data_IF_863203111043
#
_entry.id   IF_863203111043
#
_cell.length_a   1.000
_cell.length_b   1.000
_cell.length_c   1.000
_cell.angle_alpha   90.00
_cell.angle_beta   90.00
_cell.angle_gamma   90.00
#
_symmetry.space_group_name_H-M   'P 1'
#
loop_
_entity.id
_entity.type
_entity.pdbx_description
1 polymer ?
#
# COMPACT_ATOMS: atom_id res chain seq x y z
N UNK A 1 -12.76 18.74 -0.89
CA UNK A 1 -11.18 19.78 -0.72
C UNK A 1 -10.76 20.66 -1.79
N UNK A 2 -10.05 21.93 -1.12
CA UNK A 2 -9.48 23.29 -2.11
C UNK A 2 -7.86 22.35 -2.77
N UNK A 3 -8.19 21.94 -3.72
CA UNK A 3 -7.21 21.47 -4.35
C UNK A 3 -5.86 22.02 -4.91
N UNK A 4 -6.12 23.02 -5.45
CA UNK A 4 -5.38 24.56 -5.79
C UNK A 4 -4.29 25.04 -4.71
N UNK A 5 -5.40 24.79 -3.27
CA UNK A 5 -4.52 25.21 -2.03
C UNK A 5 -3.33 23.49 -2.17
N UNK A 6 -4.49 22.56 -2.27
CA UNK A 6 -3.43 21.30 -2.04
C UNK A 6 -2.24 21.08 -2.74
N UNK A 7 -2.20 21.58 -3.52
CA UNK A 7 -0.97 21.79 -5.18
C UNK A 7 -0.12 22.26 -4.36
N UNK A 8 0.17 23.40 -4.01
CA UNK A 8 0.97 24.27 -3.18
C UNK A 8 1.96 23.39 -2.36
N UNK A 9 1.48 22.39 -1.79
CA UNK A 9 2.59 21.58 -0.90
C UNK A 9 3.01 20.75 -1.62
N UNK A 10 3.09 20.46 -3.25
CA UNK A 10 3.95 19.69 -4.20
C UNK A 10 4.65 20.69 -5.11
N UNK A 11 5.58 20.37 -5.29
CA UNK A 11 6.52 22.06 -5.97
C UNK A 11 6.43 21.38 -7.48
N UNK A 12 6.65 20.19 -7.18
CA UNK A 12 7.38 19.22 -8.38
C UNK A 12 6.11 19.16 -9.32
N UNK A 13 4.29 19.81 -9.27
CA UNK A 13 3.43 19.29 -9.83
C UNK A 13 3.45 20.82 -10.81
N UNK A 14 3.95 21.81 -10.74
CA UNK A 14 4.34 22.76 -11.36
C UNK A 14 5.31 22.70 -12.80
N UNK A 15 5.63 21.44 -12.84
CA UNK A 15 6.72 20.70 -13.53
C UNK A 15 6.04 19.65 -14.53
N UNK A 16 5.24 18.50 -14.00
CA UNK A 16 4.67 17.88 -14.50
C UNK A 16 3.80 17.36 -14.07
N UNK A 17 2.90 16.78 -15.11
CA UNK A 17 1.36 16.09 -14.82
C UNK A 17 1.50 14.66 -14.26
N UNK A 18 1.60 14.33 -12.67
CA UNK A 18 2.12 13.50 -12.23
C UNK A 18 0.77 12.35 -11.72
N UNK A 19 0.41 11.29 -12.51
CA UNK A 19 0.01 10.35 -12.79
C UNK A 19 0.25 8.55 -12.16
N UNK A 20 1.34 8.65 -11.30
CA UNK A 20 1.71 7.59 -11.34
C UNK A 20 2.08 7.28 -9.64
N UNK A 21 0.69 7.76 -8.93
CA UNK A 21 0.85 7.78 -7.55
C UNK A 21 0.78 6.49 -7.05
N UNK A 22 0.05 5.28 -7.41
CA UNK A 22 0.38 3.97 -6.88
C UNK A 22 1.86 3.25 -7.10
N UNK A 23 2.53 3.75 -7.53
CA UNK A 23 4.08 3.36 -7.27
C UNK A 23 4.47 4.27 -6.20
N UNK A 24 4.62 5.73 -6.14
CA UNK A 24 4.88 6.31 -5.00
C UNK A 24 4.04 8.06 -5.23
N UNK A 25 3.31 7.98 -3.79
CA UNK A 25 2.82 9.24 -3.66
C UNK A 25 3.90 10.59 -3.18
N UNK A 26 3.59 11.35 -3.76
CA UNK A 26 4.56 12.53 -3.40
C UNK A 26 4.55 13.20 -2.36
N UNK A 27 5.62 13.83 -2.04
CA UNK A 27 5.52 14.39 -0.82
C UNK A 27 4.80 15.59 0.06
N UNK A 28 3.96 16.05 0.56
CA UNK A 28 4.13 17.10 0.86
C UNK A 28 5.00 17.98 1.66
N UNK A 29 5.06 19.64 1.21
CA UNK A 29 6.27 20.25 2.42
C UNK A 29 6.45 19.88 3.63
N UNK A 30 5.39 19.47 4.28
CA UNK A 30 5.13 19.24 5.74
C UNK A 30 5.84 18.28 5.90
N UNK A 31 5.98 17.31 5.69
CA UNK A 31 6.73 15.90 5.71
C UNK A 31 7.67 16.11 5.88
N UNK A 32 8.18 17.05 4.58
CA UNK A 32 9.83 17.20 4.18
C UNK A 32 10.16 17.78 5.39
N UNK A 33 9.58 18.92 5.86
CA UNK A 33 9.99 19.89 6.71
C UNK A 33 10.86 18.82 8.25
N UNK A 34 9.52 18.23 8.66
CA UNK A 34 9.58 17.21 9.77
C UNK A 34 10.50 16.36 9.80
N UNK A 35 11.09 15.69 8.73
CA UNK A 35 12.07 15.21 8.24
C UNK A 35 13.53 15.92 8.40
N UNK A 36 13.49 16.64 7.96
CA UNK A 36 14.69 18.12 7.97
C UNK A 36 14.87 18.23 9.89
N UNK A 37 13.25 18.61 10.35
CA UNK A 37 13.48 18.70 11.84
C UNK A 37 14.23 18.02 12.37
N UNK A 38 14.15 16.62 12.39
CA UNK A 38 15.16 15.01 13.00
C UNK A 38 16.34 15.64 12.88
N UNK A 39 16.65 15.57 11.54
CA UNK A 39 18.43 15.57 11.46
C UNK A 39 18.73 17.06 11.77
N UNK A 40 18.05 18.01 11.92
CA UNK A 40 19.08 19.52 12.49
C UNK A 40 18.68 19.71 14.26
N UNK A 41 17.76 19.27 14.70
CA UNK A 41 17.67 19.72 15.76
C UNK A 41 17.77 18.19 16.90
N UNK A 42 17.81 16.90 16.45
CA UNK A 42 17.74 15.79 17.49
C UNK A 42 18.18 14.30 16.52
N UNK A 43 18.95 14.65 16.04
CA UNK A 43 19.83 13.66 15.23
C UNK A 43 20.20 12.19 15.94
N UNK A 44 19.58 11.74 16.54
CA UNK A 44 20.09 10.51 17.79
C UNK A 44 19.51 9.39 17.65
N UNK A 45 20.18 8.23 18.44
CA UNK A 45 18.78 6.78 18.57
C UNK A 45 18.01 7.30 19.89
N UNK A 46 17.16 6.38 19.73
CA UNK A 46 15.72 6.20 20.79
C UNK A 46 15.98 5.00 21.81
N UNK A 47 15.99 4.86 22.92
CA UNK A 47 15.45 4.05 23.96
C UNK A 47 16.53 3.78 24.56
N UNK A 48 17.90 3.86 24.55
CA UNK A 48 18.56 3.77 24.89
C UNK A 48 19.94 4.81 25.81
N UNK A 49 19.34 5.68 25.37
CA UNK A 49 20.38 7.17 26.26
C UNK A 49 19.40 7.71 26.95
N UNK A 50 20.11 8.73 28.31
CA UNK A 50 19.49 9.31 29.25
C UNK A 50 19.06 10.61 28.84
N UNK A 51 19.82 11.37 27.77
CA UNK A 51 19.75 12.13 27.73
C UNK A 51 18.53 12.97 27.01
N UNK A 52 18.39 14.37 26.78
CA UNK A 52 16.70 15.07 26.32
C UNK A 52 16.45 14.50 24.66
N UNK A 53 17.54 14.38 24.23
CA UNK A 53 17.52 14.69 22.59
C UNK A 53 16.66 13.26 22.53
N UNK A 54 17.44 11.86 22.92
CA UNK A 54 16.65 10.85 22.88
C UNK A 54 15.67 10.74 23.26
N UNK A 55 15.48 11.32 24.70
CA UNK A 55 14.06 11.20 25.30
C UNK A 55 13.17 11.84 23.91
N UNK A 56 13.25 13.01 23.24
CA UNK A 56 12.61 13.46 22.58
C UNK A 56 12.56 12.63 21.31
N UNK A 57 13.32 11.48 20.65
CA UNK A 57 13.15 10.54 20.10
C UNK A 57 11.81 9.86 20.02
N UNK A 58 12.37 9.34 21.55
CA UNK A 58 11.47 8.04 21.83
C UNK A 58 9.79 8.35 21.99
N UNK A 59 9.59 10.23 21.94
CA UNK A 59 8.04 10.73 22.09
C UNK A 59 7.61 10.73 20.71
N UNK A 60 8.36 11.13 20.25
CA UNK A 60 8.30 11.55 18.62
C UNK A 60 7.92 10.20 18.10
N UNK A 61 8.57 9.02 18.23
CA UNK A 61 8.09 7.99 17.71
C UNK A 61 6.87 6.83 18.02
N UNK A 62 6.99 7.60 19.48
CA UNK A 62 5.51 6.97 19.90
C UNK A 62 4.19 7.55 19.70
N UNK A 63 4.73 8.78 19.81
CA UNK A 63 3.34 9.52 19.08
C UNK A 63 3.18 9.05 17.52
N UNK A 64 3.78 8.87 16.63
CA UNK A 64 3.76 8.11 15.15
C UNK A 64 2.88 6.77 15.23
N UNK A 65 3.11 5.87 16.26
CA UNK A 65 2.97 4.50 16.14
C UNK A 65 1.15 4.98 16.95
N UNK A 66 1.39 5.85 17.89
CA UNK A 66 0.00 6.63 18.19
C UNK A 66 -1.30 7.22 17.25
N UNK A 67 -0.66 8.13 16.30
CA UNK A 67 -1.30 8.41 15.13
C UNK A 67 -1.58 7.05 13.87
N UNK A 68 -0.76 6.36 13.87
CA UNK A 68 -0.96 4.87 12.84
C UNK A 68 -2.15 4.08 13.44
N UNK A 69 -2.06 3.57 14.95
CA UNK A 69 -3.28 3.24 15.56
C UNK A 69 -4.27 3.69 15.73
N UNK A 70 -4.43 5.17 15.49
CA UNK A 70 -5.68 6.03 15.29
C UNK A 70 -6.62 5.91 14.24
N UNK A 71 -5.67 5.89 12.94
CA UNK A 71 -5.45 6.27 11.33
C UNK A 71 -6.27 5.24 11.08
N UNK A 72 -5.99 4.18 11.55
CA UNK A 72 -6.40 2.65 10.97
C UNK A 72 -7.31 1.86 12.43
N UNK A 73 -7.64 2.97 12.97
CA UNK A 73 -8.62 2.49 14.43
C UNK A 73 -8.43 1.20 14.74
N UNK A 74 -6.78 0.92 15.32
CA UNK A 74 -6.67 -0.22 15.87
C UNK A 74 -6.56 -0.49 17.40
N UNK A 75 -6.91 -1.72 18.20
CA UNK A 75 -7.93 -1.17 19.56
C UNK A 75 -6.09 -0.90 20.62
N UNK A 76 -4.83 -1.12 20.14
CA UNK A 76 -3.61 -1.04 20.85
C UNK A 76 -2.51 -0.76 19.93
N UNK A 77 -1.79 0.55 20.67
CA UNK A 77 -0.37 1.07 20.21
C UNK A 77 0.79 -0.46 19.60
N UNK A 78 0.46 -1.07 20.73
CA UNK A 78 1.21 -2.63 20.71
C UNK A 78 0.90 -3.50 19.53
N UNK A 79 -0.21 -3.15 18.61
CA UNK A 79 -0.79 -3.78 17.51
C UNK A 79 0.01 -2.90 16.33
N UNK A 80 1.11 -2.31 16.00
CA UNK A 80 1.57 -1.40 15.09
C UNK A 80 2.82 -1.73 15.12
N UNK A 81 3.15 -2.48 14.74
CA UNK A 81 5.16 -2.61 14.10
C UNK A 81 5.42 -2.12 12.84
N UNK A 82 6.40 -1.12 13.44
CA UNK A 82 6.97 -0.36 12.12
C UNK A 82 8.20 -1.47 11.28
N UNK A 83 7.55 -1.45 9.99
CA UNK A 83 8.99 -1.83 9.01
C UNK A 83 9.00 -1.10 7.88
N UNK A 84 10.05 -1.52 7.14
CA UNK A 84 10.85 -0.76 6.07
C UNK A 84 9.46 -0.65 4.38
N UNK A 85 8.48 -1.44 4.66
CA UNK A 85 7.49 -1.76 3.17
C UNK A 85 6.29 -2.87 3.52
N UNK A 86 5.24 -2.68 2.81
CA UNK A 86 4.74 -3.65 2.80
C UNK A 86 5.00 -5.16 2.38
N UNK A 87 5.69 -4.89 1.79
CA UNK A 87 6.70 -6.34 1.14
C UNK A 87 7.83 -7.24 2.64
N UNK A 88 8.17 -6.70 3.54
CA UNK A 88 8.66 -6.73 4.70
C UNK A 88 7.78 -6.95 5.81
N UNK A 89 6.85 -6.27 5.95
CA UNK A 89 5.33 -6.62 6.96
C UNK A 89 4.81 -8.04 6.31
N UNK A 90 4.80 -8.27 4.83
CA UNK A 90 4.00 -9.82 4.16
C UNK A 90 5.37 -10.74 4.79
N UNK A 91 6.02 -10.42 4.33
CA UNK A 91 7.36 -11.82 5.05
C UNK A 91 7.98 -11.92 5.83
N UNK A 92 7.37 -10.44 6.92
CA UNK A 92 7.24 -11.29 8.46
C UNK A 92 5.98 -11.76 8.87
N UNK A 93 5.34 -11.89 8.51
CA UNK A 93 4.11 -12.31 8.68
C UNK A 93 4.14 -14.43 8.28
N UNK A 94 4.88 -14.41 6.76
CA UNK A 94 4.99 -15.21 6.13
C UNK A 94 6.55 -16.17 7.20
N UNK A 95 7.19 -15.83 7.29
CA UNK A 95 8.18 -16.03 8.31
C UNK A 95 8.17 -16.67 9.69
N UNK A 96 7.11 -15.54 10.68
CA UNK A 96 6.87 -15.79 11.68
C UNK A 96 5.61 -16.85 12.28
N UNK A 97 4.98 -17.65 11.54
CA UNK A 97 4.22 -18.40 11.55
C UNK A 97 4.42 -19.93 11.16
N UNK A 98 3.66 -20.76 11.74
CA UNK A 98 3.84 -22.33 11.08
C UNK A 98 2.49 -22.45 10.06
N UNK A 99 2.60 -22.01 8.73
CA UNK A 99 1.35 -22.36 7.95
C UNK A 99 1.43 -23.38 7.17
N UNK A 100 0.33 -23.90 7.57
CA UNK A 100 0.11 -25.69 6.35
C UNK A 100 -0.38 -24.56 5.13
N UNK A 101 -1.42 -24.19 4.62
CA UNK A 101 -1.86 -24.12 3.15
C UNK A 101 -2.26 -22.28 3.33
N UNK A 102 -1.54 -21.66 2.46
CA UNK A 102 -2.21 -20.24 2.25
C UNK A 102 -2.82 -20.30 0.75
N UNK A 103 -4.14 -19.26 0.87
CA UNK A 103 -4.49 -18.93 0.16
C UNK A 103 -4.75 -17.46 -0.76
N UNK A 104 -4.47 -17.51 -1.73
CA UNK A 104 -4.23 -16.28 -1.93
C UNK A 104 -4.92 -15.90 -3.53
N UNK A 105 -5.14 -14.30 -3.62
CA UNK A 105 -5.99 -14.30 -4.74
C UNK A 105 -4.95 -14.32 -6.19
N UNK A 106 -5.55 -14.47 -7.47
CA UNK A 106 -4.90 -13.96 -8.64
C UNK A 106 -4.61 -12.86 -9.20
N UNK A 107 -4.41 -12.00 -8.16
CA UNK A 107 -4.34 -10.67 -8.24
C UNK A 107 -3.11 -9.58 -7.72
N UNK A 108 -2.51 -11.07 -6.95
CA UNK A 108 -1.59 -10.40 -6.25
C UNK A 108 -0.40 -9.45 -6.47
N UNK A 109 0.10 -8.52 -5.86
CA UNK A 109 1.31 -7.71 -6.06
C UNK A 109 2.49 -9.02 -5.89
N UNK A 110 3.12 -8.70 -6.87
CA UNK A 110 4.59 -9.74 -6.48
C UNK A 110 5.29 -9.90 -4.64
N UNK A 111 4.90 -8.97 -4.25
CA UNK A 111 5.06 -8.96 -2.78
C UNK A 111 4.24 -9.76 -1.86
N UNK A 112 3.29 -9.74 -2.46
CA UNK A 112 1.86 -10.98 -1.33
C UNK A 112 1.71 -12.65 -2.25
N UNK A 113 2.65 -12.57 -3.78
CA UNK A 113 2.88 -13.89 -3.67
C UNK A 113 3.97 -14.29 -3.42
N UNK A 114 5.48 -14.01 -3.97
CA UNK A 114 6.38 -14.67 -4.54
C UNK A 114 6.98 -15.21 -2.16
N UNK A 115 6.67 -14.43 -1.14
CA UNK A 115 6.99 -15.34 -0.02
C UNK A 115 6.10 -16.73 0.21
N UNK A 116 4.75 -16.91 0.18
CA UNK A 116 3.95 -17.83 -0.05
C UNK A 116 4.63 -19.00 -0.77
N UNK A 117 5.15 -18.19 -2.16
CA UNK A 117 5.70 -19.62 -3.42
C UNK A 117 6.84 -20.08 -2.85
N UNK A 118 7.72 -19.55 -1.75
CA UNK A 118 8.82 -19.80 -1.51
C UNK A 118 8.80 -20.75 -0.01
N UNK A 119 7.86 -20.09 0.89
CA UNK A 119 7.86 -20.79 2.07
C UNK A 119 6.81 -21.79 2.35
N UNK A 120 5.30 -21.45 1.49
CA UNK A 120 4.65 -22.43 2.13
C UNK A 120 3.95 -23.33 0.76
N UNK A 121 3.22 -24.33 1.42
CA UNK A 121 2.37 -24.49 0.00
C UNK A 121 1.07 -23.29 0.06
N UNK A 122 0.56 -22.72 -1.13
CA UNK A 122 -0.09 -22.28 -1.40
C UNK A 122 -1.11 -22.72 -2.56
N UNK A 123 -2.07 -21.99 -2.87
CA UNK A 123 -3.11 -21.78 -3.65
C UNK A 123 -3.42 -20.54 -4.08
N UNK A 124 -4.07 -20.40 -5.75
CA UNK A 124 -4.02 -19.06 -6.21
C UNK A 124 -5.40 -19.37 -6.64
N UNK A 125 -6.22 -18.04 -6.06
CA UNK A 125 -8.04 -18.38 -6.30
C UNK A 125 -7.73 -17.37 -7.21
N UNK A 126 -8.40 -17.88 -8.91
CA UNK A 126 -8.66 -17.62 -9.90
C UNK A 126 -9.86 -16.21 -9.75
N UNK A 127 -10.13 -15.06 -10.32
CA UNK A 127 -10.84 -14.16 -10.79
C UNK A 127 -12.05 -14.78 -11.99
N UNK A 128 -13.00 -14.32 -11.81
CA UNK A 128 -14.64 -14.84 -12.57
C UNK A 128 -13.70 -14.16 -14.17
N UNK A 129 -14.51 -14.66 -15.52
CA UNK A 129 -14.09 -13.59 -16.70
C UNK A 129 -14.16 -12.04 -16.98
N UNK A 130 -14.75 -11.36 -16.08
CA UNK A 130 -15.40 -10.12 -16.00
C UNK A 130 -14.11 -9.56 -14.66
N UNK A 131 -12.92 -10.32 -14.22
CA UNK A 131 -11.94 -10.05 -13.79
C UNK A 131 -12.59 -9.60 -12.43
N UNK A 132 -13.96 -9.97 -11.75
CA UNK A 132 -14.65 -9.52 -10.33
C UNK A 132 -13.67 -11.20 -9.52
N UNK A 133 -13.78 -10.83 -8.15
CA UNK A 133 -13.40 -11.86 -7.11
C UNK A 133 -14.71 -12.96 -7.17
N UNK A 134 -14.39 -14.20 -7.36
CA UNK A 134 -15.13 -15.53 -7.48
C UNK A 134 -15.16 -15.65 -5.66
N UNK A 135 -16.42 -15.35 -5.16
CA UNK A 135 -16.90 -15.81 -3.56
C UNK A 135 -17.46 -17.13 -3.66
N UNK A 136 -18.37 -17.88 -4.22
CA UNK A 136 -18.61 -19.41 -4.47
C UNK A 136 -17.19 -20.12 -4.63
N UNK A 137 -16.03 -19.65 -5.40
CA UNK A 137 -15.27 -20.55 -5.64
C UNK A 137 -14.41 -20.68 -4.19
N UNK A 138 -14.31 -19.58 -3.74
CA UNK A 138 -13.54 -19.21 -2.24
C UNK A 138 -13.93 -19.53 -1.51
N UNK A 139 -15.05 -20.03 -1.14
CA UNK A 139 -15.93 -20.75 0.01
C UNK A 139 -15.99 -22.31 -0.44
N UNK A 140 -15.65 -22.75 -1.49
CA UNK A 140 -15.14 -24.25 -2.24
C UNK A 140 -13.58 -24.34 -1.48
N UNK A 141 -12.84 -23.61 -1.41
CA UNK A 141 -11.50 -23.33 -1.22
C UNK A 141 -10.46 -23.39 0.01
N UNK A 142 -11.68 -22.50 0.24
CA UNK A 142 -11.31 -22.16 1.80
C UNK A 142 -10.94 -23.24 3.37
N UNK A 143 -11.58 -24.62 2.67
CA UNK A 143 -11.47 -25.81 3.41
C UNK A 143 -9.82 -25.79 3.87
N UNK A 144 -9.23 -26.24 4.73
CA UNK A 144 -8.06 -26.24 5.66
C UNK A 144 -6.87 -25.65 5.37
N UNK A 145 -7.42 -24.14 5.07
CA UNK A 145 -6.76 -23.51 5.06
C UNK A 145 -6.40 -22.94 6.18
N UNK A 146 -5.20 -21.91 6.59
CA UNK A 146 -4.36 -21.25 7.76
C UNK A 146 -4.19 -20.24 7.68
N UNK A 147 -4.03 -19.41 6.27
CA UNK A 147 -4.03 -18.05 6.16
C UNK A 147 -4.57 -17.86 4.79
N UNK A 148 -5.71 -16.91 4.59
CA UNK A 148 -5.71 -16.33 3.69
C UNK A 148 -5.18 -15.14 3.33
N UNK A 149 -4.20 -14.63 2.51
CA UNK A 149 -3.80 -13.90 2.20
C UNK A 149 -3.51 -13.26 0.54
N UNK A 150 -4.17 -11.41 0.90
CA UNK A 150 -5.17 -11.00 -0.22
C UNK A 150 -5.19 -9.48 -0.12
N UNK A 151 -5.26 -8.85 -1.44
CA UNK A 151 -4.65 -7.45 -2.27
C UNK A 151 -6.18 -6.87 -1.58
N UNK A 152 -6.21 -5.82 -0.49
CA UNK A 152 -7.29 -5.46 -0.81
C UNK A 152 -8.40 -4.82 -1.87
N UNK A 153 -7.20 -3.94 -2.11
CA UNK A 153 -7.62 -2.88 -3.34
C UNK A 153 -6.32 -3.13 -4.22
N UNK A 154 -6.55 -3.61 -5.93
CA UNK A 154 -5.51 -4.00 -6.95
C UNK A 154 -4.80 -2.72 -6.89
N UNK A 155 -3.67 -2.87 -7.51
CA UNK A 155 -2.66 -1.87 -7.87
C UNK A 155 -2.67 -1.65 -9.10
N UNK A 156 -3.23 -2.44 -10.23
CA UNK A 156 -3.27 -2.14 -11.37
C UNK A 156 -4.30 -1.80 -12.62
N UNK A 157 -5.43 -2.26 -11.67
CA UNK A 157 -6.95 -1.53 -11.89
C UNK A 157 -7.82 -1.33 -10.93
N UNK A 158 -7.44 -0.97 -9.52
CA UNK A 158 -8.10 -0.46 -8.78
C UNK A 158 -9.11 -1.40 -7.94
N UNK A 159 -9.34 -2.34 -8.27
CA UNK A 159 -10.59 -3.08 -8.42
C UNK A 159 -10.13 -3.65 -6.47
N UNK A 160 -11.44 -3.67 -5.95
CA UNK A 160 -11.37 -3.40 -4.19
C UNK A 160 -12.20 -5.00 -3.84
N UNK A 161 -11.61 -5.68 -3.10
CA UNK A 161 -12.42 -7.03 -3.29
C UNK A 161 -13.30 -7.24 -2.16
N UNK A 162 -14.24 -8.05 -1.83
CA UNK A 162 -15.26 -7.93 -1.42
C UNK A 162 -14.56 -8.52 0.35
N UNK A 163 -14.19 -7.66 0.85
CA UNK A 163 -12.85 -7.89 2.22
C UNK A 163 -13.87 -8.49 3.49
N UNK A 164 -14.65 -8.01 3.84
CA UNK A 164 -15.97 -8.02 4.70
C UNK A 164 -16.18 -9.62 4.81
N UNK A 165 -17.01 -10.27 3.45
CA UNK A 165 -17.28 -10.81 3.32
C UNK A 165 -16.39 -12.07 3.30
N UNK A 166 -14.47 -11.67 2.87
CA UNK A 166 -13.72 -12.72 2.96
C UNK A 166 -13.53 -13.14 4.11
N UNK A 167 -13.25 -12.56 5.14
CA UNK A 167 -12.89 -12.57 6.26
C UNK A 167 -13.90 -12.92 7.04
N UNK A 168 -15.14 -12.60 6.78
CA UNK A 168 -16.07 -13.24 7.78
C UNK A 168 -16.38 -15.17 7.15
N UNK A 169 -15.79 -15.67 5.73
CA UNK A 169 -15.83 -16.98 5.88
C UNK A 169 -14.65 -17.65 5.89
N UNK A 170 -13.11 -16.58 5.94
CA UNK A 170 -12.14 -17.19 6.84
C UNK A 170 -12.02 -17.52 8.04
N UNK A 171 -12.56 -16.55 9.14
CA UNK A 171 -12.96 -16.94 10.54
C UNK A 171 -13.63 -17.94 10.79
N UNK A 172 -15.34 -18.18 9.73
CA UNK A 172 -15.64 -19.44 9.61
C UNK A 172 -15.20 -20.77 9.81
N UNK A 173 -14.05 -20.53 9.05
CA UNK A 173 -13.52 -21.74 8.57
C UNK A 173 -12.14 -21.69 9.58
N UNK A 174 -12.14 -21.06 10.96
CA UNK A 174 -10.65 -21.01 11.66
C UNK A 174 -9.18 -20.48 10.18
N UNK A 175 -9.59 -19.93 9.42
CA UNK A 175 -8.21 -19.24 8.80
C UNK A 175 -7.83 -17.53 8.63
N UNK A 176 -6.82 -17.61 9.38
CA UNK A 176 -6.22 -15.93 9.78
C UNK A 176 -6.49 -15.19 8.46
N UNK A 177 -6.73 -13.73 8.51
CA UNK A 177 -6.56 -13.06 7.08
C UNK A 177 -5.68 -11.86 7.40
N UNK A 178 -4.79 -12.29 6.24
CA UNK A 178 -3.74 -11.11 6.30
C UNK A 178 -4.51 -10.09 4.70
N UNK A 179 -4.64 -8.64 5.06
CA UNK A 179 -5.13 -7.83 3.70
C UNK A 179 -3.69 -7.37 3.38
N UNK A 180 -2.87 -7.13 2.14
CA UNK A 180 -2.37 -6.21 1.71
C UNK A 180 -2.95 -4.97 1.04
N UNK A 181 -2.79 -4.00 2.47
CA UNK A 181 -3.58 -2.31 1.91
C UNK A 181 -2.29 -1.34 1.48
N UNK A 182 -1.42 -2.00 0.58
CA UNK A 182 -0.74 -0.93 0.21
C UNK A 182 -1.33 0.42 -0.73
N UNK A 183 -2.49 -0.41 -1.44
CA UNK A 183 -3.46 0.57 -2.21
C UNK A 183 -4.64 0.40 -1.60
N UNK A 184 -4.97 0.53 -0.57
CA UNK A 184 -6.55 0.44 0.14
C UNK A 184 -6.24 1.85 1.34
N UNK A 185 -5.19 1.47 2.00
CA UNK A 185 -5.51 2.00 3.09
C UNK A 185 -4.59 4.02 2.89
N UNK A 186 -3.75 4.30 1.74
CA UNK A 186 -3.46 5.73 1.15
C UNK A 186 -4.76 6.48 0.60
N UNK A 187 -5.77 5.48 0.67
CA UNK A 187 -7.41 6.17 -0.42
C UNK A 187 -8.31 5.84 0.33
N UNK A 188 -8.79 5.16 1.47
CA UNK A 188 -10.23 5.11 1.56
C UNK A 188 -9.93 4.76 3.11
N UNK A 189 -10.84 5.40 3.87
CA UNK A 189 -11.41 5.03 5.79
C UNK A 189 -10.99 3.58 6.03
N UNK A 190 -9.96 3.12 6.79
CA UNK A 190 -9.89 1.46 7.14
C UNK A 190 -10.41 1.56 8.75
N UNK A 191 -10.43 0.89 9.41
CA UNK A 191 -11.18 0.53 10.70
C UNK A 191 -11.23 -1.21 10.83
N UNK A 192 -9.67 -1.56 10.98
CA UNK A 192 -9.76 -2.59 11.30
C UNK A 192 -10.36 -3.30 12.48
N UNK A 193 -11.13 -2.90 13.52
CA UNK A 193 -11.37 -3.24 14.28
C UNK A 193 -12.88 -3.74 13.68
N UNK A 194 -13.58 -2.84 13.09
CA UNK A 194 -15.32 -3.59 11.88
C UNK A 194 -14.99 -4.25 11.43
N UNK A 195 -13.55 -4.35 10.51
CA UNK A 195 -13.05 -5.27 9.51
C UNK A 195 -13.00 -6.85 10.37
N UNK A 196 -12.54 -6.85 11.68
CA UNK A 196 -12.32 -7.87 12.41
C UNK A 196 -10.93 -8.66 11.72
N UNK A 197 -9.96 -8.13 10.81
CA UNK A 197 -8.81 -8.79 10.24
C UNK A 197 -8.10 -8.63 11.33
N UNK A 198 -7.16 -10.22 10.60
CA UNK A 198 -6.21 -10.45 11.87
C UNK A 198 -4.28 -9.72 11.53
N UNK A 199 -4.68 -9.19 10.04
CA UNK A 199 -3.17 -8.75 9.58
C UNK A 199 -3.49 -7.41 9.01
N UNK A 200 -2.75 -6.45 8.42
CA UNK A 200 -2.67 -5.41 7.57
C UNK A 200 -1.66 -4.85 7.42
N UNK A 201 -1.47 -5.00 6.23
CA UNK A 201 0.59 -4.57 5.68
C UNK A 201 0.41 -3.42 4.96
N UNK A 202 0.93 -1.85 4.64
CA UNK A 202 1.30 -1.25 4.16
C UNK A 202 1.95 -0.24 4.06
N UNK A 203 2.20 0.06 3.30
CA UNK A 203 3.24 1.61 2.47
C UNK A 203 3.59 2.98 3.42
N UNK A 204 4.25 3.70 3.84
CA UNK A 204 4.39 5.22 3.87
C UNK A 204 4.67 5.66 2.57
N UNK A 205 5.21 5.70 1.88
CA UNK A 205 5.70 5.76 0.29
C UNK A 205 4.89 5.62 -0.49
N UNK A 206 3.40 5.33 -0.03
CA UNK A 206 2.28 5.03 -0.66
C UNK A 206 0.91 6.55 -0.18
N UNK A 207 1.17 6.37 0.71
CA UNK A 207 0.34 7.69 1.74
C UNK A 207 1.11 8.99 1.98
N UNK A 208 1.91 9.65 1.10
CA UNK A 208 2.40 10.90 1.51
C UNK A 208 3.60 10.70 2.34
N UNK A 209 3.81 9.37 2.78
CA UNK A 209 5.33 9.05 3.67
C UNK A 209 6.59 8.83 3.09
N UNK A 210 7.49 9.05 3.69
CA UNK A 210 8.69 8.79 3.51
C UNK A 210 9.00 7.18 2.79
N UNK A 211 9.98 7.01 1.91
CA UNK A 211 10.63 6.08 1.54
C UNK A 211 10.71 5.33 2.83
N UNK A 212 11.20 3.77 2.80
CA UNK A 212 11.84 2.96 4.14
C UNK A 212 10.95 3.21 4.86
N UNK A 213 9.49 3.53 5.03
CA UNK A 213 8.70 2.99 6.12
C UNK A 213 7.45 2.59 5.98
N UNK A 214 6.94 1.44 6.56
CA UNK A 214 6.03 0.75 6.64
C UNK A 214 5.19 0.14 7.74
N UNK A 215 4.20 -0.02 7.99
CA UNK A 215 3.59 -0.77 9.14
C UNK A 215 2.90 -2.17 8.60
N UNK A 216 2.97 -2.45 9.89
CA UNK A 216 2.29 -4.15 10.15
C UNK A 216 1.14 -3.90 11.35
N UNK A 217 0.11 -3.70 11.08
CA UNK A 217 -1.01 -3.84 11.78
C UNK A 217 -1.15 -5.92 11.97
N UNK A 218 -1.30 -6.12 13.27
CA UNK A 218 -1.60 -7.45 13.25
C UNK A 218 -2.19 -7.48 15.34
N UNK A 219 -3.80 -8.18 15.18
CA UNK A 219 -3.96 -8.54 16.20
C UNK A 219 -2.47 -8.73 17.70
N UNK A 220 -3.11 -8.14 19.07
CA UNK A 220 -1.72 -8.49 20.02
C UNK A 220 -1.48 -9.82 19.86
N UNK A 221 -3.24 -10.23 20.45
CA UNK A 221 -2.59 -12.29 20.71
C UNK A 221 -2.10 -12.75 19.60
N UNK A 222 -2.58 -12.01 18.15
CA UNK A 222 -1.41 -13.01 17.35
C UNK A 222 0.29 -12.74 17.16
N UNK A 223 0.39 -11.17 17.76
CA UNK A 223 2.00 -10.67 17.40
C UNK A 223 2.23 -11.35 18.35
N UNK A 224 1.92 -11.65 19.56
CA UNK A 224 2.77 -12.54 20.92
C UNK A 224 2.90 -14.20 20.73
N UNK A 225 2.23 -14.59 19.70
CA UNK A 225 2.70 -15.99 19.04
C UNK A 225 3.99 -16.06 17.62
N UNK A 226 3.13 -14.43 17.26
CA UNK A 226 4.52 -14.57 16.33
C UNK A 226 6.08 -14.67 16.72
N UNK A 227 7.02 -15.26 15.44
CA UNK A 227 8.53 -15.81 16.06
C UNK A 227 8.74 -14.25 15.08
N UNK A 228 9.92 -13.67 16.25
CA UNK A 228 10.80 -12.42 15.24
C UNK A 228 11.44 -13.08 13.80
N UNK A 229 12.01 -12.70 12.99
CA UNK A 229 12.49 -13.38 12.23
C UNK A 229 14.27 -12.67 11.53
N UNK A 230 13.91 -11.12 12.50
CA UNK A 230 15.47 -10.54 12.36
C UNK A 230 15.60 -10.41 13.71
N UNK A 231 16.40 -10.92 14.19
CA UNK A 231 17.41 -10.56 15.69
C UNK A 231 18.31 -9.89 15.82
N UNK A 232 18.22 -9.40 16.91
CA UNK A 232 19.48 -8.67 17.07
C UNK A 232 19.52 -7.22 18.05
N UNK A 233 19.87 -6.12 18.42
CA UNK A 233 19.63 -5.46 18.78
C UNK A 233 18.24 -4.26 18.65
N UNK A 234 17.85 -3.67 19.61
CA UNK A 234 16.56 -3.01 20.30
C UNK A 234 15.25 -4.55 20.42
N UNK A 235 15.46 -6.08 20.22
CA UNK A 235 14.66 -7.06 19.64
C UNK A 235 14.73 -7.56 21.52
N UNK A 236 15.77 -7.40 21.85
CA UNK A 236 16.15 -8.57 23.02
C UNK A 236 16.20 -7.09 24.52
N UNK A 237 15.33 -7.80 25.28
CA UNK A 237 15.52 -7.03 26.78
C UNK A 237 16.96 -7.41 27.46
N UNK A 238 17.42 -9.03 27.50
CA UNK A 238 18.56 -9.18 27.83
C UNK A 238 19.06 -10.12 27.21
N UNK A 239 20.62 -10.51 27.71
CA UNK A 239 21.34 -11.75 26.51
C UNK A 239 22.17 -11.97 27.49
N UNK A 240 22.52 -13.42 27.64
CA UNK A 240 23.78 -14.33 27.81
C UNK A 240 24.27 -14.87 26.51
N UNK A 241 25.69 -15.47 26.42
CA UNK A 241 26.67 -16.38 25.59
C UNK A 241 25.57 -17.45 25.78
N UNK A 242 24.75 -17.97 26.19
CA UNK A 242 24.15 -19.40 26.50
C UNK A 242 22.47 -18.81 26.07
N UNK A 243 22.02 -17.67 26.53
CA UNK A 243 20.39 -17.67 26.51
C UNK A 243 19.71 -16.33 26.42
N UNK A 244 18.88 -15.89 25.67
CA UNK A 244 18.61 -14.21 25.44
C UNK A 244 16.93 -14.45 25.85
N UNK A 245 16.55 -13.11 26.20
CA UNK A 245 14.94 -12.86 26.92
C UNK A 245 14.74 -11.82 25.70
N UNK A 246 13.33 -12.19 24.81
CA UNK A 246 13.07 -11.01 23.95
C UNK A 246 12.32 -9.81 24.50
N UNK A 247 11.63 -8.55 23.54
CA UNK A 247 11.29 -7.34 24.39
C UNK A 247 9.65 -7.72 23.76
N UNK A 248 8.87 -7.04 24.42
CA UNK A 248 7.81 -7.02 24.35
C UNK A 248 7.13 -6.80 22.68
N UNK A 249 5.87 -6.81 22.50
CA UNK A 249 5.39 -6.80 21.23
C UNK A 249 5.12 -5.27 21.71
N UNK A 250 5.12 -4.25 20.24
CA UNK A 250 6.07 -4.59 19.14
C UNK A 250 7.68 -4.84 18.69
N UNK A 251 8.32 -4.10 19.98
CA UNK A 251 9.81 -3.97 19.90
C UNK A 251 10.42 -5.32 19.36
N UNK A 252 9.93 -6.97 19.42
CA UNK A 252 10.74 -7.80 19.56
C UNK A 252 10.54 -7.80 17.81
N UNK A 253 9.84 -7.33 16.66
CA UNK A 253 9.48 -7.15 15.62
C UNK A 253 10.90 -6.02 14.79
N UNK A 254 11.04 -4.93 15.83
CA UNK A 254 11.56 -4.08 15.21
C UNK A 254 13.37 -3.82 15.76
N UNK A 255 13.72 -4.82 14.53
CA UNK A 255 15.29 -5.17 14.51
C UNK A 255 16.41 -4.28 14.45
N UNK A 256 17.49 -3.58 15.07
CA UNK A 256 18.22 -2.60 14.73
C UNK A 256 17.90 -0.83 15.35
N UNK A 257 18.69 -0.19 14.34
CA UNK A 257 18.52 0.73 14.58
C UNK A 257 17.26 1.53 13.26
N UNK A 258 15.89 1.73 14.10
CA UNK A 258 15.05 2.18 13.26
C UNK A 258 15.43 3.82 12.26
N UNK A 259 14.89 3.62 11.01
CA UNK A 259 14.19 5.08 10.19
C UNK A 259 13.61 6.03 10.90
N UNK A 260 14.46 6.76 12.04
CA UNK A 260 13.70 7.73 13.06
C UNK A 260 12.76 8.49 12.32
N UNK A 261 13.79 9.39 11.32
CA UNK A 261 13.59 10.29 10.16
C UNK A 261 12.46 9.73 9.73
N UNK A 262 12.34 8.83 8.76
CA UNK A 262 11.12 8.18 8.31
C UNK A 262 9.61 8.25 9.17
N UNK A 263 10.00 7.85 10.36
CA UNK A 263 9.14 7.22 11.61
C UNK A 263 8.31 8.63 11.77
N UNK A 264 9.35 9.62 12.03
CA UNK A 264 8.54 10.82 12.28
C UNK A 264 8.11 11.37 10.86
N UNK A 265 8.70 11.55 10.18
CA UNK A 265 8.22 12.09 8.64
C UNK A 265 6.89 11.77 8.64
N UNK A 266 6.22 10.15 8.72
CA UNK A 266 4.98 9.50 8.61
C UNK A 266 3.94 10.05 9.72
N UNK A 267 4.42 10.56 10.76
CA UNK A 267 2.88 10.91 11.78
C UNK A 267 2.72 12.00 10.61
N UNK A 268 3.48 12.94 10.28
CA UNK A 268 3.23 14.37 9.68
C UNK A 268 2.51 13.99 8.64
N UNK A 269 2.11 12.70 7.88
CA UNK A 269 1.46 12.13 6.44
C UNK A 269 0.19 11.84 7.13
N UNK A 270 0.10 11.27 8.26
CA UNK A 270 -1.25 10.82 8.98
C UNK A 270 -2.16 12.36 9.13
N UNK A 271 -1.20 13.20 9.76
CA UNK A 271 -1.74 14.18 10.40
C UNK A 271 -2.26 15.00 8.72
N UNK A 272 -1.71 15.05 7.59
CA UNK A 272 -1.68 15.59 6.50
C UNK A 272 -3.45 14.94 5.69
N UNK A 273 -3.51 13.87 5.66
CA UNK A 273 -4.66 12.73 5.57
C UNK A 273 -5.55 13.07 6.28
N UNK A 274 -5.26 13.10 7.59
CA UNK A 274 -6.63 13.44 8.49
C UNK A 274 -7.51 14.57 8.84
N UNK A 275 -6.75 15.95 8.28
CA UNK A 275 -7.15 16.95 8.14
C UNK A 275 -7.27 17.37 6.52
N UNK A 276 -7.46 16.56 5.93
CA UNK A 276 -8.51 16.86 4.85
C UNK A 276 -9.26 15.66 4.77
N UNK A 277 -9.57 14.35 5.11
CA UNK A 277 -10.39 13.48 5.36
C UNK A 277 -10.71 12.35 4.38
N UNK A 278 -10.25 10.96 4.76
CA UNK A 278 -10.35 10.09 4.21
C UNK A 278 -11.51 9.55 3.44
N UNK A 279 -12.29 9.54 3.42
CA UNK A 279 -13.91 9.59 2.67
C UNK A 279 -13.44 11.29 1.53
N UNK A 280 -12.88 12.34 2.09
CA UNK A 280 -13.00 13.63 0.92
C UNK A 280 -11.74 13.29 -0.18
N UNK A 281 -11.11 12.49 0.18
CA UNK A 281 -9.93 11.94 -1.03
C UNK A 281 -10.35 10.94 -1.43
N UNK A 282 -11.21 10.11 -0.98
CA UNK A 282 -11.68 8.46 -1.75
C UNK A 282 -12.75 9.14 -2.96
N UNK A 283 -13.55 10.56 -2.72
CA UNK A 283 -14.72 10.99 -3.41
C UNK A 283 -13.89 11.71 -4.57
N UNK A 284 -13.21 12.45 -4.27
CA UNK A 284 -12.15 13.11 -4.98
C UNK A 284 -11.68 11.99 -6.20
N UNK A 285 -10.90 11.72 -5.96
CA UNK A 285 -10.46 10.58 -6.61
C UNK A 285 -11.30 9.75 -7.33
N UNK A 286 -12.58 9.21 -6.98
CA UNK A 286 -13.84 8.56 -8.09
C UNK A 286 -14.30 9.11 -8.73
N UNK A 287 -14.03 10.53 -8.60
CA UNK A 287 -15.06 11.94 -8.97
C UNK A 287 -13.37 11.96 -10.84
N UNK A 288 -12.46 12.21 -10.42
CA UNK A 288 -11.29 12.00 -11.48
C UNK A 288 -11.63 10.72 -12.29
N UNK A 289 -11.39 10.13 -11.99
CA UNK A 289 -11.51 8.55 -12.57
C UNK A 289 -12.74 8.54 -12.97
N UNK A 290 -14.03 8.82 -12.77
CA UNK A 290 -15.38 8.78 -13.95
C UNK A 290 -15.43 9.52 -14.69
N UNK A 291 -14.59 10.78 -14.92
CA UNK A 291 -14.17 11.91 -15.76
C UNK A 291 -13.62 11.28 -16.54
N UNK A 292 -12.24 10.55 -16.39
CA UNK A 292 -10.99 10.48 -17.14
C UNK A 292 -11.80 9.25 -18.05
N UNK A 293 -12.33 8.13 -17.09
CA UNK A 293 -12.54 6.56 -18.00
C UNK A 293 -13.86 7.45 -18.89
N UNK A 294 -14.75 8.13 -18.45
CA UNK A 294 -16.22 8.70 -19.69
C UNK A 294 -15.59 9.20 -21.30
N UNK A 295 -14.11 9.73 -21.04
CA UNK A 295 -13.76 10.48 -21.96
C UNK A 295 -12.85 9.46 -22.99
N UNK A 296 -12.00 8.48 -22.08
CA UNK A 296 -10.91 7.49 -22.51
C UNK A 296 -12.07 6.58 -23.36
N UNK A 297 -13.45 6.46 -23.16
CA UNK A 297 -14.51 5.34 -23.96
C UNK A 297 -14.45 5.96 -24.62
N UNK A 298 -14.20 7.19 -25.34
CA UNK A 298 -14.69 7.95 -27.10
C UNK A 298 -13.39 7.65 -27.73
N UNK A 299 -12.17 7.20 -27.20
CA UNK A 299 -11.12 6.84 -28.26
C UNK A 299 -11.26 5.32 -28.33
N UNK A 300 -11.64 5.55 -29.69
CA UNK A 300 -11.76 4.08 -30.32
C UNK A 300 -10.54 2.70 -29.74
N UNK A 301 -9.14 3.72 -30.26
CA UNK A 301 -8.26 2.49 -29.89
C UNK A 301 -8.09 2.27 -28.43
N UNK A 302 -8.44 2.84 -27.50
CA UNK A 302 -8.41 2.76 -26.09
C UNK A 302 -9.20 1.28 -25.80
N UNK A 303 -8.28 0.28 -25.09
CA UNK A 303 -8.74 -0.96 -24.53
C UNK A 303 -8.40 -0.46 -23.24
N UNK A 304 -9.11 -0.91 -22.10
CA UNK A 304 -8.88 -0.64 -20.55
C UNK A 304 -8.79 -2.31 -20.47
N UNK A 305 -7.82 -2.56 -19.30
CA UNK A 305 -7.34 -3.73 -18.90
C UNK A 305 -7.58 -4.02 -17.04
N UNK A 306 -8.19 -5.24 -16.83
CA UNK A 306 -8.39 -5.16 -15.89
C UNK A 306 -10.08 -4.82 -15.29
N UNK A 307 -10.53 -4.64 -14.16
CA UNK A 307 -11.75 -4.00 -13.83
C UNK A 307 -11.82 -2.56 -13.86
N UNK A 308 -12.98 -1.88 -14.04
CA UNK A 308 -13.12 -0.23 -13.89
C UNK A 308 -14.13 -0.42 -12.73
N UNK A 309 -13.25 -0.18 -11.52
CA UNK A 309 -13.55 0.59 -10.29
C UNK A 309 -13.66 1.58 -9.46
N UNK A 310 -13.93 2.39 -8.48
CA UNK A 310 -13.98 3.88 -8.16
C UNK A 310 -12.75 4.02 -7.76
N UNK A 311 -11.60 3.36 -7.95
CA UNK A 311 -10.44 3.75 -7.18
C UNK A 311 -9.90 5.03 -7.83
N UNK A 312 -8.54 5.56 -7.75
CA UNK A 312 -7.88 6.31 -8.85
C UNK A 312 -7.26 5.97 -9.47
N UNK A 313 -7.34 4.38 -9.72
CA UNK A 313 -6.22 3.40 -10.13
C UNK A 313 -6.59 3.30 -11.82
N UNK A 314 -6.29 3.14 -12.73
CA UNK A 314 -6.71 3.04 -14.23
C UNK A 314 -5.35 2.50 -14.97
N UNK A 315 -5.53 0.89 -15.67
CA UNK A 315 -4.86 0.61 -16.77
C UNK A 315 -5.62 0.24 -18.01
N UNK A 316 -5.05 0.64 -19.35
CA UNK A 316 -5.68 0.78 -20.67
C UNK A 316 -4.21 0.22 -21.36
N UNK A 317 -4.35 0.05 -22.55
CA UNK A 317 -3.60 -0.10 -23.73
C UNK A 317 -3.83 0.90 -24.79
N UNK A 318 -3.48 1.18 -25.47
CA UNK A 318 -3.47 1.75 -27.14
C UNK A 318 -3.41 0.81 -27.97
N UNK A 319 -4.45 0.59 -29.06
CA UNK A 319 -4.50 -0.13 -30.40
C UNK A 319 -3.67 -0.35 -30.90
N UNK A 320 -2.31 -1.55 -31.20
CA UNK A 320 -1.19 -0.86 -32.13
C UNK A 320 -0.69 -0.68 -31.46
N UNK A 321 -0.28 -0.44 -30.11
CA UNK A 321 0.95 -0.05 -29.94
C UNK A 321 1.68 -0.47 -28.49
N UNK A 322 3.12 -0.77 -28.45
CA UNK A 322 3.37 -1.34 -27.05
C UNK A 322 3.15 -0.06 -25.64
N UNK A 323 2.71 -0.92 -24.44
CA UNK A 323 2.59 0.16 -23.29
C UNK A 323 3.77 0.92 -23.21
N UNK A 324 5.18 0.35 -23.29
CA UNK A 324 6.17 1.30 -22.67
C UNK A 324 6.38 2.54 -23.79
N UNK A 325 6.31 2.53 -25.25
CA UNK A 325 6.30 3.17 -25.91
C UNK A 325 5.09 4.31 -26.02
N UNK A 326 3.82 4.57 -25.73
CA UNK A 326 2.82 5.44 -25.39
C UNK A 326 3.36 6.23 -23.96
N UNK A 327 4.10 5.15 -22.82
CA UNK A 327 4.67 6.07 -22.17
C UNK A 327 5.61 6.97 -22.18
N UNK A 328 6.33 6.84 -23.31
CA UNK A 328 7.90 7.34 -23.48
C UNK A 328 7.32 8.62 -24.30
N UNK A 329 5.93 8.74 -25.05
CA UNK A 329 5.38 9.66 -25.87
C UNK A 329 4.61 10.62 -24.83
N UNK A 330 3.74 9.71 -23.65
CA UNK A 330 3.64 11.19 -22.74
C UNK A 330 4.55 11.57 -21.53
N UNK A 331 6.02 10.83 -21.51
CA UNK A 331 6.83 11.71 -20.80
C UNK A 331 7.18 12.44 -21.36
N UNK A 332 7.18 12.43 -22.53
CA UNK A 332 7.92 13.78 -23.80
C UNK A 332 7.10 15.43 -23.49
N UNK A 333 5.54 15.04 -23.37
CA UNK A 333 4.92 15.80 -22.71
C UNK A 333 4.67 16.02 -21.48
N UNK A 334 5.72 15.81 -20.86
CA UNK A 334 5.66 15.92 -19.27
C UNK A 334 4.64 15.45 -18.57
N UNK A 335 3.81 13.93 -18.63
CA UNK A 335 3.12 13.30 -18.21
C UNK A 335 3.75 11.88 -17.82
N UNK A 336 4.11 11.97 -16.50
CA UNK A 336 4.84 10.61 -15.83
C UNK A 336 3.35 9.63 -15.24
N UNK A 337 3.76 8.67 -15.79
CA UNK A 337 2.81 7.67 -15.69
C UNK A 337 3.46 5.90 -15.76
N UNK A 338 2.71 4.76 -15.34
CA UNK A 338 3.74 3.70 -15.61
C UNK A 338 3.21 3.13 -16.92
N UNK A 339 4.18 2.19 -17.22
CA UNK A 339 4.00 0.96 -18.04
C UNK A 339 4.51 -0.53 -17.65
N UNK A 340 4.14 -1.51 -18.39
CA UNK A 340 4.05 -2.67 -17.98
C UNK A 340 3.49 -3.58 -17.15
N UNK A 341 3.79 -4.89 -16.53
CA UNK A 341 2.84 -5.91 -15.27
C UNK A 341 2.95 -5.67 -14.19
N UNK A 342 3.35 -4.08 -13.60
CA UNK A 342 2.95 -3.76 -12.50
C UNK A 342 3.33 -4.29 -11.60
N UNK A 343 4.47 -5.30 -11.40
CA UNK A 343 4.79 -6.45 -10.50
C UNK A 343 3.65 -6.80 -10.27
N UNK A 344 2.44 -7.53 -11.07
CA UNK A 344 1.32 -8.47 -11.00
C UNK A 344 1.64 -9.55 -12.30
N UNK A 345 3.29 -9.79 -12.75
CA UNK A 345 3.52 -10.23 -13.45
C UNK A 345 2.67 -11.24 -13.94
N UNK A 346 2.09 -12.42 -12.95
CA UNK A 346 1.67 -13.46 -13.12
C UNK A 346 0.37 -13.03 -13.22
N UNK A 347 -0.54 -12.45 -13.24
CA UNK A 347 -2.05 -12.05 -13.38
C UNK A 347 -1.94 -11.77 -15.57
N UNK A 348 -0.75 -10.97 -15.45
CA UNK A 348 -0.74 -10.77 -16.58
C UNK A 348 -0.47 -11.34 -17.50
N UNK A 349 0.79 -12.83 -17.31
CA UNK A 349 1.35 -13.81 -17.80
C UNK A 349 -0.02 -14.98 -17.94
N UNK A 350 -1.30 -14.88 -16.92
CA UNK A 350 -1.93 -15.65 -16.88
C UNK A 350 -2.98 -15.24 -18.02
N UNK A 351 -3.40 -13.82 -18.31
CA UNK A 351 -4.44 -13.13 -19.10
C UNK A 351 -3.96 -12.96 -20.53
N UNK A 352 -2.43 -13.50 -20.97
CA UNK A 352 -1.55 -13.07 -21.89
C UNK A 352 -1.83 -12.10 -22.64
N UNK A 353 -1.55 -10.93 -21.56
CA UNK A 353 -1.69 -9.74 -22.22
C UNK A 353 0.20 -8.87 -21.71
N UNK A 354 0.91 -8.70 -22.36
CA UNK A 354 2.29 -8.24 -22.03
C UNK A 354 2.59 -6.69 -21.23
N UNK A 355 1.35 -6.29 -21.11
CA UNK A 355 1.52 -5.29 -20.02
C UNK A 355 0.31 -4.18 -20.39
N UNK A 356 0.56 -3.00 -19.47
CA UNK A 356 -0.44 -1.78 -19.54
C UNK A 356 0.18 -0.31 -19.33
N UNK A 357 0.10 0.73 -19.64
CA UNK A 357 0.01 2.02 -19.39
C UNK A 357 -1.14 1.70 -17.48
N UNK A 358 -0.12 2.31 -17.32
CA UNK A 358 -1.09 3.03 -15.76
C UNK A 358 -1.25 4.23 -15.76
N UNK A 359 -2.47 5.14 -15.29
CA UNK A 359 -2.98 6.23 -15.15
C UNK A 359 -3.13 5.40 -13.04
N UNK A 360 -2.28 6.24 -12.25
CA UNK A 360 -2.95 6.65 -11.10
C UNK A 360 -3.08 7.33 -10.25
N UNK A 361 -4.37 8.14 -9.73
CA UNK A 361 -4.74 9.79 -9.33
C UNK A 361 -4.30 9.49 -8.01
N UNK A 362 -4.20 10.24 -7.42
CA UNK A 362 -4.65 11.23 -5.87
C UNK A 362 -4.87 12.26 -5.46
N UNK A 363 -4.75 12.80 -4.50
CA UNK A 363 -5.48 13.93 -3.88
C UNK A 363 -5.09 15.11 -4.06
N UNK A 364 -4.03 15.28 -4.68
CA UNK A 364 -3.47 16.50 -5.48
C UNK A 364 -3.64 17.02 -6.69
N UNK A 365 -4.15 15.54 -7.61
CA UNK A 365 -4.42 15.66 -9.03
C UNK A 365 -5.89 16.72 -9.27
N UNK A 366 -6.34 17.10 -10.16
CA UNK A 366 -6.94 17.93 -10.35
C UNK A 366 -7.97 17.67 -12.12
N UNK A 367 -8.96 18.12 -12.48
CA UNK A 367 -9.38 17.68 -14.04
C UNK A 367 -8.51 18.35 -15.06
N UNK A 368 -7.81 18.91 -14.96
CA UNK A 368 -6.92 19.80 -15.68
C UNK A 368 -5.93 18.24 -15.85
N UNK A 369 -5.25 18.00 -14.85
CA UNK A 369 -4.20 16.71 -15.16
C UNK A 369 -5.06 15.68 -16.34
N UNK A 370 -5.94 15.47 -16.10
CA UNK A 370 -7.26 14.14 -16.75
C UNK A 370 -7.37 14.88 -18.31
N UNK A 371 -7.49 16.34 -18.17
CA UNK A 371 -7.60 16.74 -19.86
C UNK A 371 -6.25 16.49 -20.73
N UNK A 372 -5.29 17.24 -20.12
CA UNK A 372 -3.76 16.93 -20.61
C UNK A 372 -3.91 15.27 -20.87
N UNK A 373 -3.73 14.42 -19.77
CA UNK A 373 -3.57 12.81 -20.76
C UNK A 373 -4.53 12.65 -21.93
N UNK A 374 -6.31 12.90 -22.03
CA UNK A 374 -6.63 12.80 -22.42
C UNK A 374 -6.19 13.22 -23.94
N UNK A 375 -6.40 14.58 -23.88
CA UNK A 375 -5.82 15.29 -25.30
C UNK A 375 -4.47 14.85 -26.14
N UNK A 376 -3.42 14.22 -24.98
CA UNK A 376 -2.33 13.41 -25.48
C UNK A 376 -2.50 12.20 -26.19
N UNK A 377 -3.72 11.54 -25.17
CA UNK A 377 -3.84 9.78 -25.96
C UNK A 377 -4.65 10.01 -27.32
N UNK A 378 -5.86 11.40 -27.51
CA UNK A 378 -6.08 11.31 -28.78
C UNK A 378 -5.11 11.88 -29.88
N UNK A 379 -4.07 12.50 -29.77
CA UNK A 379 -3.41 13.13 -30.39
C UNK A 379 -2.42 11.31 -30.88
N UNK A 380 -1.78 11.13 -30.06
CA UNK A 380 -1.24 9.37 -29.71
C UNK A 380 -2.66 8.32 -31.07
N UNK A 381 -3.64 8.37 -30.57
CA UNK A 381 -4.52 7.82 -31.21
C UNK A 381 -4.65 8.34 -32.60
N UNK A 382 -4.49 9.26 -33.42
CA UNK A 382 -4.11 9.45 -35.08
C UNK A 382 -3.53 8.82 -35.71
N UNK A 383 -2.38 8.58 -35.03
CA UNK A 383 -1.10 8.65 -35.71
C UNK A 383 -0.70 7.02 -36.23
N UNK A 384 -1.31 6.29 -35.19
CA UNK A 384 -1.41 4.33 -34.77
C UNK A 384 -2.49 4.33 -35.40
#
# INVERSE_FOLDING_TARGET
MNIEKIRKDFPILDKVTYLDSACMSLKPNQVISKINEYYNEYPVCSGRSAHKLSKKVDEETYKTRKSMQKFINAKSEKEIVFTRNTTESINLVARSLNLKNVLISDREHNSNLLPWMYLHKFKVLKSKEDYTFDLELFKKEIKNVSLVSIVFTSNFDGYSLPIKEIIKIAHENKALVLLDGAQAVPHKEIDVKKLDVDFLAFSGHKMLGPTGTGILYAKEEVLEEMKPFILGGHTVYNSTYKDYKLEKVPEKFEAGLQDYAGIIGLQESVKYLDNLGMKNIGEHEAKLKKYLVSELKNINKIKFVGNLNDSGVLSFNVKGMNCHDVAIILDQNKIALRSGSHCCHSWFNANKIDGSVRASLYLYNNLEDCKILIENLKKISKYF
#
